data_IF_380872028716
#
_entry.id   IF_380872028716
#
_cell.length_a   1.000
_cell.length_b   1.000
_cell.length_c   1.000
_cell.angle_alpha   90.00
_cell.angle_beta   90.00
_cell.angle_gamma   90.00
#
_symmetry.space_group_name_H-M   'P 1'
#
loop_
_entity.id
_entity.type
_entity.pdbx_description
1 polymer ?
#
# COMPACT_ATOMS: atom_id res chain seq x y z
N UNK A 1 4.20 -7.07 9.99
CA UNK A 1 3.15 -6.91 10.04
C UNK A 1 2.05 -5.97 8.72
N UNK A 2 1.05 -6.26 8.68
CA UNK A 2 0.08 -6.10 6.87
C UNK A 2 -0.47 -4.90 7.37
N UNK A 3 -0.26 -4.38 6.76
CA UNK A 3 -0.82 -2.76 5.90
C UNK A 3 -1.63 -2.55 4.43
N UNK A 4 -3.35 -2.47 4.65
CA UNK A 4 -3.91 -2.50 3.42
C UNK A 4 -3.90 -0.73 3.19
N UNK A 5 -3.73 -0.21 2.19
CA UNK A 5 -3.83 1.32 1.48
C UNK A 5 -4.91 0.95 0.62
N UNK A 6 -6.00 1.74 0.46
CA UNK A 6 -6.49 1.95 -0.81
C UNK A 6 -6.26 2.92 -1.74
N UNK A 7 -6.08 2.26 -2.67
CA UNK A 7 -5.74 3.28 -4.13
C UNK A 7 -6.45 3.45 -5.23
N UNK A 8 -6.47 4.41 -6.02
CA UNK A 8 -7.30 4.65 -7.04
C UNK A 8 -7.16 3.39 -8.45
N UNK A 9 -6.10 3.65 -8.68
CA UNK A 9 -5.41 2.53 -9.39
C UNK A 9 -3.87 2.01 -9.10
N UNK A 10 -3.80 0.59 -8.75
CA UNK A 10 -2.77 -0.06 -8.61
C UNK A 10 -1.91 -0.05 -9.80
N UNK A 11 -2.14 0.12 -10.73
CA UNK A 11 -1.22 -0.47 -12.00
C UNK A 11 -0.21 1.19 -12.12
N UNK A 12 -0.85 2.40 -11.84
CA UNK A 12 0.16 3.58 -11.80
C UNK A 12 1.10 3.47 -10.20
N UNK A 13 1.04 1.69 -9.85
CA UNK A 13 2.11 2.06 -8.83
C UNK A 13 3.41 1.20 -9.62
N UNK A 14 4.36 2.15 -9.51
CA UNK A 14 5.90 1.56 -9.93
C UNK A 14 6.62 0.50 -8.96
N UNK A 15 6.98 -0.55 -8.64
CA UNK A 15 8.16 -0.75 -7.95
C UNK A 15 8.87 -0.57 -7.45
N UNK A 16 9.32 0.50 -7.81
CA UNK A 16 10.77 0.82 -6.95
C UNK A 16 10.10 2.04 -5.98
N UNK A 17 9.14 2.76 -6.30
CA UNK A 17 8.01 3.60 -5.41
C UNK A 17 7.29 2.72 -4.70
N UNK A 18 6.54 1.31 -4.29
CA UNK A 18 6.52 0.68 -3.48
C UNK A 18 7.60 0.28 -2.35
N UNK A 19 8.59 0.18 -2.72
CA UNK A 19 10.06 -0.36 -2.13
C UNK A 19 10.27 1.42 -1.34
N UNK A 20 10.24 2.39 -1.88
CA UNK A 20 10.42 3.54 -1.58
C UNK A 20 9.13 3.43 -0.15
N UNK A 21 7.96 3.42 -0.52
CA UNK A 21 7.06 3.91 0.61
C UNK A 21 7.03 2.82 1.85
N UNK A 22 7.59 1.46 1.36
CA UNK A 22 8.00 0.47 2.56
C UNK A 22 8.92 0.70 3.53
N UNK A 23 10.29 1.45 3.41
CA UNK A 23 10.96 2.11 3.64
C UNK A 23 10.70 3.26 4.58
N UNK A 24 10.19 3.99 4.01
CA UNK A 24 9.42 5.27 4.32
C UNK A 24 8.27 4.84 5.69
N UNK A 25 7.55 3.56 5.47
CA UNK A 25 6.64 3.37 6.43
C UNK A 25 7.42 2.36 7.50
N UNK A 26 8.26 1.82 7.19
CA UNK A 26 9.14 1.13 8.45
C UNK A 26 10.25 2.21 8.67
N UNK A 27 10.53 3.33 8.61
CA UNK A 27 11.29 4.63 10.06
C UNK A 27 10.49 5.02 10.41
N UNK A 28 8.88 5.70 9.75
CA UNK A 28 8.11 6.24 10.32
C UNK A 28 6.81 5.53 11.89
N UNK A 29 7.18 4.06 11.24
CA UNK A 29 6.63 3.53 12.13
C UNK A 29 7.60 2.86 13.39
N UNK A 30 8.64 3.07 12.87
CA UNK A 30 9.77 1.95 14.16
C UNK A 30 10.08 0.80 14.11
N UNK A 31 9.18 0.16 12.71
CA UNK A 31 9.53 -1.18 12.21
C UNK A 31 10.50 -2.19 11.86
N UNK A 32 11.81 -1.65 12.39
CA UNK A 32 13.10 -1.83 12.27
C UNK A 32 13.60 -3.33 12.40
N UNK A 33 13.93 -4.39 11.44
CA UNK A 33 14.09 -5.79 11.64
C UNK A 33 12.78 -6.25 11.22
N UNK A 34 11.65 -5.75 11.04
CA UNK A 34 10.44 -6.52 11.16
C UNK A 34 10.01 -6.74 9.65
N UNK A 35 9.06 -7.53 9.47
CA UNK A 35 8.67 -7.59 7.78
C UNK A 35 7.39 -6.89 7.67
N UNK A 36 7.63 -5.97 6.70
CA UNK A 36 6.40 -5.34 6.08
C UNK A 36 5.83 -5.73 5.20
N UNK A 37 4.48 -6.12 5.05
CA UNK A 37 3.62 -6.42 3.86
C UNK A 37 2.55 -5.14 3.72
N UNK A 38 2.84 -4.58 2.23
CA UNK A 38 1.70 -3.39 1.93
C UNK A 38 0.91 -4.36 0.62
N UNK A 39 -0.55 -4.01 1.14
CA UNK A 39 -1.55 -4.55 -0.02
C UNK A 39 -2.01 -2.80 -0.53
N UNK A 40 -1.87 -2.58 -1.98
CA UNK A 40 -2.69 -1.78 -2.86
C UNK A 40 -3.87 -2.24 -3.32
N UNK A 41 -4.63 -1.79 -2.30
CA UNK A 41 -6.60 -2.61 -3.04
C UNK A 41 -7.01 -1.22 -3.63
N UNK A 42 -7.13 -1.34 -4.97
CA UNK A 42 -7.84 -0.68 -5.63
C UNK A 42 -9.64 -0.28 -5.21
N UNK A 43 -9.41 0.90 -5.45
CA UNK A 43 -11.19 1.21 -5.02
C UNK A 43 -11.82 0.97 -5.56
N UNK A 44 -13.01 0.41 -5.14
CA UNK A 44 -13.89 -0.47 -6.13
C UNK A 44 -14.86 0.48 -6.24
N UNK A 45 -15.42 1.45 -7.00
CA UNK A 45 -16.33 2.75 -7.23
C UNK A 45 -17.22 0.64 -6.90
N UNK A 46 -18.04 1.04 -5.86
CA UNK A 46 -19.32 -0.18 -5.89
C UNK A 46 -20.59 0.58 -7.07
N UNK A 47 -20.98 -0.02 -7.76
CA UNK A 47 -21.59 -0.08 -8.57
C UNK A 47 -22.96 1.01 -7.83
N UNK A 48 -23.08 2.12 -8.08
CA UNK A 48 -24.35 2.36 -7.69
C UNK A 48 -25.77 1.73 -8.12
N UNK A 49 -26.62 1.14 -6.93
CA UNK A 49 -27.08 -0.47 -7.15
C UNK A 49 -28.07 -0.10 -8.66
N UNK A 50 -28.82 -0.79 -8.68
CA UNK A 50 -29.54 -1.00 -9.93
C UNK A 50 -30.77 -1.03 -8.84
#
# INVERSE_FOLDING_TARGET
PRIAIQVNDRQLISRDWSFYLENHLRDALQLDGIPLVIDFVPRTRRPRGQ
#
